data_IF_419826421367
#
_entry.id   IF_419826421367
#
_cell.length_a   1.000
_cell.length_b   1.000
_cell.length_c   1.000
_cell.angle_alpha   90.00
_cell.angle_beta   90.00
_cell.angle_gamma   90.00
#
_symmetry.space_group_name_H-M   'P 1'
#
loop_
_entity.id
_entity.type
_entity.pdbx_description
1 polymer ?
#
# COMPACT_ATOMS: atom_id res chain seq x y z
N UNK A 1 10.03 -29.59 -20.91
CA UNK A 1 8.84 -28.67 -21.24
C UNK A 1 7.82 -28.70 -19.87
N UNK A 2 8.14 -28.07 -19.27
CA UNK A 2 7.49 -28.09 -17.68
C UNK A 2 8.74 -27.44 -16.88
N UNK A 3 9.10 -26.15 -16.64
CA UNK A 3 9.33 -25.72 -15.39
C UNK A 3 9.05 -24.36 -15.27
N UNK A 4 8.09 -23.65 -16.16
CA UNK A 4 7.18 -22.71 -16.05
C UNK A 4 5.78 -22.22 -15.94
N UNK A 5 5.88 -23.64 -14.92
CA UNK A 5 4.11 -24.04 -14.67
C UNK A 5 4.51 -24.13 -13.13
N UNK A 6 5.63 -23.94 -12.71
CA UNK A 6 5.55 -24.31 -10.82
C UNK A 6 5.62 -22.77 -10.31
N UNK A 7 5.51 -21.58 -11.42
CA UNK A 7 6.01 -20.28 -11.06
C UNK A 7 4.92 -19.52 -11.12
N UNK A 8 3.48 -20.43 -11.80
CA UNK A 8 2.05 -19.93 -11.50
C UNK A 8 0.64 -20.59 -10.78
N UNK A 9 1.42 -21.38 -10.03
CA UNK A 9 0.04 -21.83 -8.75
C UNK A 9 0.44 -21.30 -7.67
N UNK A 10 -0.41 -20.39 -7.16
CA UNK A 10 -0.92 -20.35 -6.08
C UNK A 10 -0.51 -19.26 -5.01
N UNK A 11 -0.33 -17.65 -5.23
CA UNK A 11 -0.45 -16.48 -4.50
C UNK A 11 -0.16 -15.18 -4.96
N UNK A 12 -1.53 -14.57 -5.47
CA UNK A 12 -1.08 -13.41 -6.17
C UNK A 12 -0.12 -13.06 -5.51
N UNK A 13 1.27 -12.09 -6.27
CA UNK A 13 2.72 -12.02 -6.28
C UNK A 13 2.29 -10.58 -5.49
N UNK A 14 1.79 -10.23 -3.96
CA UNK A 14 1.71 -9.08 -3.71
C UNK A 14 3.17 -8.55 -3.30
N UNK A 15 3.49 -6.98 -4.15
CA UNK A 15 5.09 -6.83 -4.27
C UNK A 15 4.34 -5.32 -3.65
N UNK A 16 5.19 -4.53 -2.61
CA UNK A 16 5.28 -3.17 -1.67
C UNK A 16 6.13 -2.71 -2.32
N UNK A 17 6.22 -1.26 -2.73
CA UNK A 17 7.54 -0.78 -3.76
C UNK A 17 7.40 0.56 -3.39
N UNK A 18 8.37 1.44 -3.26
CA UNK A 18 8.81 2.83 -3.21
C UNK A 18 7.90 3.50 -4.92
N UNK A 19 7.30 4.18 -5.05
CA UNK A 19 6.65 4.93 -6.26
C UNK A 19 7.42 5.37 -6.91
N UNK A 20 8.82 6.14 -7.14
CA UNK A 20 9.91 5.92 -7.53
C UNK A 20 10.65 5.03 -8.27
N UNK A 21 10.21 3.84 -7.55
CA UNK A 21 11.10 2.56 -7.89
C UNK A 21 11.43 2.05 -9.21
N UNK A 22 12.22 2.06 -10.04
CA UNK A 22 12.18 1.52 -11.51
C UNK A 22 11.34 0.22 -11.86
N UNK A 23 10.72 -0.64 -10.72
CA UNK A 23 9.87 -1.69 -11.24
C UNK A 23 8.70 -1.20 -10.84
N UNK A 24 8.19 -0.01 -10.19
CA UNK A 24 7.20 0.26 -10.68
C UNK A 24 6.72 1.17 -12.23
N UNK A 25 5.83 0.33 -12.79
CA UNK A 25 5.50 0.67 -14.11
C UNK A 25 4.05 1.90 -14.01
N UNK A 26 3.63 2.11 -13.10
CA UNK A 26 2.83 3.35 -12.88
C UNK A 26 3.28 4.39 -12.81
N UNK A 27 2.84 5.31 -13.96
CA UNK A 27 3.26 6.94 -14.24
C UNK A 27 4.82 6.72 -14.81
N UNK A 28 4.81 5.53 -15.46
CA UNK A 28 6.35 5.36 -16.63
C UNK A 28 5.57 4.63 -17.69
N UNK A 29 4.86 3.60 -17.77
CA UNK A 29 3.95 2.54 -18.80
C UNK A 29 2.81 2.92 -18.81
N UNK A 30 2.07 2.96 -17.41
CA UNK A 30 0.95 2.18 -17.27
C UNK A 30 0.00 3.88 -16.51
N UNK A 31 -0.76 4.49 -16.80
CA UNK A 31 -1.83 5.71 -16.13
C UNK A 31 -1.87 5.06 -14.91
N UNK A 32 -1.89 6.13 -13.54
CA UNK A 32 -2.09 5.79 -12.69
C UNK A 32 -4.01 5.77 -12.83
N UNK A 33 -4.49 5.13 -12.05
CA UNK A 33 -5.88 4.51 -11.53
C UNK A 33 -6.71 6.05 -10.97
N UNK A 34 -7.96 5.98 -11.02
CA UNK A 34 -8.67 7.31 -10.84
C UNK A 34 -8.80 6.81 -9.21
N UNK A 35 -8.74 8.07 -8.57
CA UNK A 35 -9.26 7.67 -7.14
C UNK A 35 -9.51 9.29 -6.44
N UNK A 36 -10.14 8.67 -5.43
CA UNK A 36 -10.16 9.97 -4.26
C UNK A 36 -8.93 11.26 -4.08
N UNK A 37 -7.80 10.77 -5.02
CA UNK A 37 -6.23 11.50 -4.40
C UNK A 37 -5.66 11.57 -5.31
N UNK A 38 -4.29 12.13 -5.49
CA UNK A 38 -3.49 12.63 -6.47
C UNK A 38 -2.36 11.54 -6.46
N UNK A 39 -2.35 10.20 -7.45
CA UNK A 39 -1.02 9.21 -7.24
C UNK A 39 -0.28 9.88 -8.32
N UNK A 40 1.44 9.94 -8.00
CA UNK A 40 2.07 10.05 -8.88
C UNK A 40 3.71 9.09 -8.15
N UNK A 41 4.59 9.35 -9.20
CA UNK A 41 5.59 9.23 -9.14
C UNK A 41 7.01 10.09 -7.74
N UNK A 42 6.40 9.87 -6.36
CA UNK A 42 7.05 10.79 -5.50
C UNK A 42 7.97 9.96 -4.34
N UNK A 43 9.02 10.56 -4.12
CA UNK A 43 9.76 10.36 -2.97
C UNK A 43 9.08 10.18 -1.89
N UNK A 44 8.99 9.01 -1.17
CA UNK A 44 8.77 8.55 0.69
C UNK A 44 6.85 8.39 0.25
N UNK A 45 6.67 8.22 -1.28
CA UNK A 45 5.66 7.83 -1.58
C UNK A 45 5.69 5.93 -1.99
N UNK A 46 4.56 5.25 -1.49
CA UNK A 46 4.60 3.82 -2.26
C UNK A 46 3.47 3.09 -2.64
N UNK A 47 3.59 1.96 -3.29
CA UNK A 47 2.61 1.43 -3.96
C UNK A 47 2.66 -0.07 -3.52
N UNK A 48 1.08 -0.71 -3.17
CA UNK A 48 0.95 -2.46 -3.17
C UNK A 48 0.83 -2.58 -4.12
N UNK A 49 1.12 -3.72 -5.08
CA UNK A 49 0.35 -4.30 -6.35
C UNK A 49 0.24 -5.59 -6.11
N UNK A 50 -0.81 -6.07 -6.60
CA UNK A 50 -0.75 -7.45 -6.09
C UNK A 50 -1.59 -8.20 -7.82
N UNK A 51 -1.33 -9.30 -8.41
CA UNK A 51 -0.84 -9.66 -9.34
C UNK A 51 -0.23 -8.86 -11.10
N UNK A 52 -0.07 -7.46 -10.57
CA UNK A 52 0.18 -6.33 -11.80
C UNK A 52 -0.64 -5.50 -11.43
N UNK A 53 -1.60 -5.60 -11.22
CA UNK A 53 -2.61 -4.25 -10.51
C UNK A 53 -2.48 -3.74 -9.04
N UNK A 54 -2.25 -2.38 -9.15
CA UNK A 54 -2.26 -1.26 -8.21
C UNK A 54 -3.30 -1.62 -7.08
N UNK A 55 -3.20 -2.21 -5.71
CA UNK A 55 -4.04 -1.94 -5.03
C UNK A 55 -4.11 -1.12 -3.67
N UNK A 56 -3.07 -0.83 -3.04
CA UNK A 56 -2.86 0.61 -2.13
C UNK A 56 -1.91 1.50 -3.20
N UNK A 57 -2.11 2.98 -2.72
CA UNK A 57 -1.34 3.81 -2.64
C UNK A 57 -1.32 4.58 -1.62
N UNK A 58 0.01 4.72 -0.86
CA UNK A 58 0.70 5.56 0.06
C UNK A 58 1.34 6.95 0.19
N UNK A 59 0.38 7.74 -0.15
CA UNK A 59 0.77 9.27 -0.43
C UNK A 59 2.29 9.47 0.27
N UNK A 60 3.30 10.68 -0.42
CA UNK A 60 4.00 11.33 0.53
C UNK A 60 3.67 11.82 1.91
N UNK A 61 4.66 11.53 2.88
CA UNK A 61 4.74 11.60 4.16
C UNK A 61 3.34 10.84 5.15
N UNK A 62 3.33 9.56 4.40
CA UNK A 62 2.34 8.75 5.24
C UNK A 62 0.90 8.71 5.35
N UNK A 63 -0.10 10.20 5.47
CA UNK A 63 -1.15 10.18 6.07
C UNK A 63 -2.27 9.98 5.16
N UNK A 64 -2.22 9.48 3.95
CA UNK A 64 -3.16 9.35 3.54
C UNK A 64 -3.04 7.89 2.21
N UNK A 65 -4.14 6.88 2.82
CA UNK A 65 -4.03 5.94 1.52
C UNK A 65 -4.91 6.16 0.68
N UNK A 66 -4.79 5.73 -0.51
CA UNK A 66 -5.74 5.28 -1.58
C UNK A 66 -5.67 3.79 -1.54
N UNK A 67 -6.94 3.79 -1.72
CA UNK A 67 -7.40 2.32 -2.39
C UNK A 67 -8.03 2.15 -4.23
N UNK A 68 -7.65 0.59 -4.66
CA UNK A 68 -8.01 0.63 -5.96
C UNK A 68 -8.56 -0.97 -6.31
N UNK A 69 -9.77 -1.26 -5.82
CA UNK A 69 -10.07 -2.65 -6.00
C UNK A 69 -10.20 -2.81 -4.42
N UNK A 70 -10.07 -4.14 -4.45
CA UNK A 70 -10.14 -4.88 -2.79
C UNK A 70 -8.87 -4.96 -2.10
N UNK A 71 -9.02 -4.78 -0.70
CA UNK A 71 -7.52 -4.65 -0.35
C UNK A 71 -7.78 -5.44 1.01
N UNK A 72 -6.97 -6.71 1.30
CA UNK A 72 -7.09 -7.40 1.97
C UNK A 72 -5.35 -6.63 2.97
N UNK A 73 -5.80 -7.84 4.35
CA UNK A 73 -4.60 -7.62 5.39
C UNK A 73 -3.51 -8.06 5.14
N UNK A 74 -3.01 -8.35 3.95
CA UNK A 74 -1.84 -9.08 3.30
C UNK A 74 -1.09 -7.78 2.84
N UNK A 75 -2.04 -7.30 1.95
CA UNK A 75 -1.81 -5.47 1.18
C UNK A 75 -1.04 -4.62 2.32
N UNK A 76 -1.72 -4.70 3.45
CA UNK A 76 -1.43 -3.62 4.38
C UNK A 76 0.11 -4.14 4.76
N UNK A 77 0.06 -5.22 5.56
CA UNK A 77 1.36 -5.85 5.81
C UNK A 77 2.76 -6.12 5.23
N UNK A 78 2.51 -5.93 3.32
CA UNK A 78 3.41 -5.65 2.97
C UNK A 78 3.79 -4.12 2.56
N UNK A 79 2.40 -3.42 2.66
CA UNK A 79 2.99 -1.63 2.92
C UNK A 79 3.62 -1.32 3.83
N UNK A 80 3.43 -2.02 5.27
CA UNK A 80 4.21 -1.68 6.20
C UNK A 80 5.32 -2.45 6.23
N UNK A 81 6.07 -3.06 5.31
CA UNK A 81 7.30 -3.82 5.54
C UNK A 81 8.33 -2.38 4.95
N UNK A 82 7.78 -1.99 4.08
CA UNK A 82 8.77 -0.72 3.24
C UNK A 82 8.26 0.70 3.77
N UNK A 83 7.49 0.62 4.28
CA UNK A 83 7.01 2.13 4.57
C UNK A 83 7.47 2.60 6.12
N UNK A 84 7.32 1.93 6.99
CA UNK A 84 8.19 1.77 7.66
C UNK A 84 9.33 1.10 8.48
N UNK A 85 10.65 1.08 7.08
CA UNK A 85 12.02 1.18 7.06
C UNK A 85 12.55 2.27 8.02
N UNK A 86 11.96 3.33 7.68
CA UNK A 86 12.53 4.90 8.19
C UNK A 86 12.03 5.12 10.09
N UNK A 87 11.27 4.45 9.87
CA UNK A 87 10.80 4.72 11.46
C UNK A 87 9.44 4.01 11.70
N UNK A 88 8.34 5.05 11.29
CA UNK A 88 6.40 4.92 11.57
C UNK A 88 6.39 5.73 10.45
N UNK A 89 4.75 5.40 9.90
CA UNK A 89 3.94 5.08 9.36
C UNK A 89 2.92 5.73 10.03
N UNK A 90 2.01 6.95 10.03
CA UNK A 90 0.62 7.21 10.25
C UNK A 90 -0.27 8.10 9.87
N UNK A 91 -1.19 6.63 9.28
CA UNK A 91 -2.25 6.75 8.42
C UNK A 91 -3.64 7.82 8.83
N UNK A 92 -3.95 8.30 8.40
CA UNK A 92 -5.11 9.64 9.13
C UNK A 92 -6.31 9.58 8.09
N UNK A 93 -5.82 9.11 7.02
CA UNK A 93 -7.10 9.60 5.90
C UNK A 93 -6.75 7.83 5.25
N UNK A 94 -7.72 7.09 4.37
CA UNK A 94 -8.38 6.62 3.48
C UNK A 94 -9.35 7.01 2.54
N UNK A 95 -9.23 7.22 1.36
CA UNK A 95 -10.21 7.88 0.04
C UNK A 95 -10.48 8.84 0.47
N UNK A 96 -9.67 9.95 1.12
CA UNK A 96 -9.94 11.33 1.61
C UNK A 96 -10.98 11.00 2.73
N UNK A 97 -11.72 9.99 3.37
CA UNK A 97 -12.61 9.92 4.92
C UNK A 97 -11.37 9.86 5.74
N UNK A 98 -11.48 10.15 7.04
CA UNK A 98 -10.76 9.76 8.20
C UNK A 98 -10.94 8.21 8.24
N UNK A 99 -9.72 7.92 8.98
CA UNK A 99 -9.08 6.63 8.36
C UNK A 99 -10.10 5.61 10.07
N UNK A 100 -10.57 6.06 10.68
CA UNK A 100 -11.30 5.78 11.93
C UNK A 100 -12.75 5.46 10.76
N UNK A 101 -12.85 5.77 10.12
CA UNK A 101 -14.77 6.14 9.66
C UNK A 101 -14.44 5.01 8.26
N UNK A 102 -13.19 4.56 7.88
CA UNK A 102 -12.80 3.44 6.43
C UNK A 102 -13.38 1.86 7.36
N UNK A 103 -14.20 1.84 5.97
CA UNK A 103 -13.64 -0.16 6.36
C UNK A 103 -13.08 -0.86 6.23
N UNK A 104 -11.55 -0.36 6.05
CA UNK A 104 -10.26 -0.63 6.08
C UNK A 104 -9.51 -0.81 7.65
N UNK A 105 -9.78 0.28 8.52
CA UNK A 105 -9.86 0.72 9.95
C UNK A 105 -9.32 -0.92 10.64
N UNK A 106 -10.55 -1.45 10.56
CA UNK A 106 -10.07 -3.09 11.24
C UNK A 106 -9.14 -3.56 10.90
N UNK A 107 -8.80 -3.77 9.06
CA UNK A 107 -7.87 -4.79 8.62
C UNK A 107 -6.34 -4.41 8.44
N UNK A 108 -6.57 -2.71 8.76
CA UNK A 108 -5.28 -2.12 9.26
C UNK A 108 -4.50 -2.31 10.64
N UNK A 109 -5.47 -2.84 11.64
CA UNK A 109 -5.58 -3.01 12.66
C UNK A 109 -4.94 -4.29 12.92
N UNK A 110 -5.56 -5.40 12.40
CA UNK A 110 -4.87 -6.83 11.54
C UNK A 110 -3.54 -6.72 11.41
N UNK A 111 -2.92 -6.08 10.39
CA UNK A 111 -1.63 -6.08 10.00
C UNK A 111 -0.85 -5.18 10.92
N UNK A 112 -1.07 -4.78 12.01
CA UNK A 112 -0.51 -4.67 12.95
C UNK A 112 -0.21 -2.97 13.27
N UNK A 113 -0.85 -2.05 12.72
CA UNK A 113 -1.44 -0.36 13.18
C UNK A 113 -2.00 -0.35 14.89
N UNK A 114 -1.68 0.23 14.93
CA UNK A 114 -2.10 0.40 16.80
C UNK A 114 -3.04 1.59 16.51
N UNK A 115 -4.21 2.53 17.08
CA UNK A 115 -4.67 3.83 17.38
C UNK A 115 -3.81 4.99 17.77
N UNK A 116 -3.74 5.70 17.28
CA UNK A 116 -3.74 7.22 17.97
C UNK A 116 -4.69 8.57 18.10
N UNK A 117 -4.22 9.40 18.43
CA UNK A 117 -5.43 10.84 18.38
C UNK A 117 -5.89 11.35 16.99
N UNK A 118 -4.55 11.06 16.04
CA UNK A 118 -4.80 11.47 14.84
C UNK A 118 -4.69 10.09 13.81
N UNK A 119 -4.84 8.82 14.09
CA UNK A 119 -5.10 7.88 12.99
C UNK A 119 -4.54 6.70 13.01
N UNK A 120 -4.20 5.86 12.49
CA UNK A 120 -3.58 4.50 12.50
C UNK A 120 -1.94 4.60 12.62
N UNK A 121 -1.76 3.89 13.83
CA UNK A 121 0.03 4.15 13.59
C UNK A 121 0.71 2.24 13.26
N UNK A 122 2.09 2.63 12.56
CA UNK A 122 2.83 0.98 12.16
C UNK A 122 3.87 1.66 12.84
N UNK A 123 4.93 1.17 12.96
CA UNK A 123 6.35 1.22 13.58
C UNK A 123 7.47 -0.09 12.96
N UNK A 124 8.36 0.47 12.48
CA UNK A 124 9.11 -0.35 11.96
C UNK A 124 9.70 -1.63 13.08
N UNK A 125 10.16 -2.63 12.74
CA UNK A 125 11.04 -3.69 13.84
C UNK A 125 12.25 -2.54 13.42
N UNK A 126 12.87 -1.98 14.72
CA UNK A 126 14.32 -1.69 15.05
C UNK A 126 14.80 -2.79 15.32
#
# INVERSE_FOLDING_TARGET
MDRLRTLRESGGRIVALAATDPANAYGLVLPWPDSGGRMARAAGAYCVVDDGGLVLYLERGGKSLLTHGDAGVEHMQALIGIATAGGRVEIQKVDGMPVTESRLAPLLREAGFSSTHRGLVAYGAG
#
